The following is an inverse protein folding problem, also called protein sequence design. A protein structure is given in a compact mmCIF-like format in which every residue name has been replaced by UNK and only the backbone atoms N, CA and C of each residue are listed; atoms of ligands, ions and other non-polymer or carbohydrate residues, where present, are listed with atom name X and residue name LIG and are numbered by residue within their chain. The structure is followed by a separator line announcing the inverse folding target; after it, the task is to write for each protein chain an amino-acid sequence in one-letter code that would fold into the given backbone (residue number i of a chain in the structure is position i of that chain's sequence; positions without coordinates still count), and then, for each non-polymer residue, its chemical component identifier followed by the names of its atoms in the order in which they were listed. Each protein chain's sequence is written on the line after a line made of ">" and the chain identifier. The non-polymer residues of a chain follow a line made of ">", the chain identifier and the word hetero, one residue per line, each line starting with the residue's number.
data_IF_388680450633
#
_entry.id   IF_388680450633
#
_cell.length_a   1.000
_cell.length_b   1.000
_cell.length_c   1.000
_cell.angle_alpha   90.00
_cell.angle_beta   90.00
_cell.angle_gamma   90.00
#
_symmetry.space_group_name_H-M   'P 1'
#
loop_
_entity.id
_entity.type
_entity.pdbx_description
1 polymer ?
#
# COMPACT_ATOMS: atom_id res chain seq x y z
N UNK A 1 0.32 -0.15 -17.50
CA UNK A 1 1.15 0.97 -17.73
C UNK A 1 1.10 1.89 -16.69
N UNK A 2 2.75 2.13 -16.44
CA UNK A 2 2.55 3.05 -14.90
C UNK A 2 1.98 4.59 -15.68
N UNK A 3 0.91 5.25 -15.01
CA UNK A 3 0.47 6.05 -15.30
C UNK A 3 1.53 7.38 -14.57
N UNK A 4 1.90 8.37 -14.76
CA UNK A 4 2.94 9.08 -14.38
C UNK A 4 2.26 9.84 -13.21
N UNK A 5 0.96 9.80 -13.55
CA UNK A 5 -0.12 10.63 -12.42
C UNK A 5 -0.25 9.86 -11.05
N UNK A 6 -0.12 9.03 -11.34
CA UNK A 6 -0.51 8.25 -9.86
C UNK A 6 0.90 7.36 -9.17
N UNK A 7 1.95 8.30 -9.95
CA UNK A 7 3.21 7.93 -9.61
C UNK A 7 3.62 8.51 -8.16
N UNK A 8 3.23 9.94 -7.62
CA UNK A 8 3.67 10.68 -6.48
C UNK A 8 2.16 10.00 -5.02
N UNK A 9 1.62 9.48 -5.64
CA UNK A 9 0.61 9.08 -5.00
C UNK A 9 1.01 7.72 -4.26
N UNK A 10 1.49 6.89 -5.21
CA UNK A 10 1.93 5.53 -4.41
C UNK A 10 3.25 6.21 -4.28
N UNK A 11 4.50 7.07 -4.37
CA UNK A 11 5.48 7.21 -3.18
C UNK A 11 4.79 7.95 -2.01
N UNK A 12 3.61 8.49 -1.70
CA UNK A 12 3.19 8.73 -0.53
C UNK A 12 2.40 7.29 0.22
N UNK A 13 1.86 6.38 -0.50
CA UNK A 13 1.53 5.00 -0.17
C UNK A 13 2.26 4.44 0.21
N UNK A 14 3.50 4.00 -0.18
CA UNK A 14 4.41 3.57 0.58
C UNK A 14 4.96 3.78 1.81
N UNK A 15 4.68 4.89 2.13
CA UNK A 15 5.20 5.86 3.50
C UNK A 15 4.31 5.38 4.61
N UNK A 16 3.51 4.74 4.43
CA UNK A 16 2.09 4.70 5.34
C UNK A 16 2.13 3.01 5.78
N UNK A 17 2.18 3.03 7.34
CA UNK A 17 1.88 1.89 8.12
C UNK A 17 1.20 0.97 7.40
N UNK A 18 1.19 -0.55 7.93
CA UNK A 18 0.66 -1.94 7.76
C UNK A 18 -0.87 -1.47 7.60
N UNK A 19 -1.48 -1.26 9.20
CA UNK A 19 -2.97 -0.66 9.36
C UNK A 19 -3.38 0.15 8.63
N UNK A 20 -2.68 1.64 8.29
CA UNK A 20 -3.30 2.80 7.51
C UNK A 20 -3.84 2.43 6.11
N UNK A 21 -2.46 1.21 5.77
CA UNK A 21 -2.57 1.21 3.97
C UNK A 21 -3.97 0.07 3.76
N UNK A 22 -3.88 -0.81 4.68
CA UNK A 22 -5.03 -1.72 4.83
C UNK A 22 -6.46 -1.32 4.69
N UNK A 23 -6.49 -0.19 5.49
CA UNK A 23 -7.80 0.87 5.65
C UNK A 23 -7.88 1.46 4.40
N UNK A 24 -7.18 1.90 3.94
CA UNK A 24 -7.01 3.11 2.53
C UNK A 24 -7.81 2.05 1.45
N UNK A 25 -7.26 0.89 1.71
CA UNK A 25 -7.46 0.10 0.43
C UNK A 25 -8.46 -0.22 0.77
N UNK A 26 -9.18 -0.83 1.90
CA UNK A 26 -10.70 -1.73 1.83
C UNK A 26 -11.70 -0.55 1.60
N UNK A 27 -11.55 0.79 1.89
CA UNK A 27 -12.35 1.79 1.69
C UNK A 27 -12.42 2.16 0.63
N UNK A 28 -11.32 2.54 -0.20
CA UNK A 28 -11.41 2.54 -1.72
C UNK A 28 -12.05 0.93 -2.10
N UNK A 29 -12.00 -0.13 -2.09
CA UNK A 29 -12.60 -1.31 -2.59
C UNK A 29 -13.90 -1.64 -2.59
N UNK A 30 -14.44 -1.21 -1.10
CA UNK A 30 -15.93 -0.67 -0.63
C UNK A 30 -16.93 0.24 -1.33
N UNK A 31 -15.80 1.36 -1.79
CA UNK A 31 -16.66 2.73 -2.65
C UNK A 31 -16.73 2.06 -3.63
N UNK A 32 -15.72 1.62 -4.19
CA UNK A 32 -15.48 0.90 -6.04
C UNK A 32 -17.19 -0.10 -5.89
N UNK A 33 -17.18 -1.21 -5.27
CA UNK A 33 -18.56 -2.46 -4.88
C UNK A 33 -19.55 -1.47 -5.30
N UNK A 34 -19.48 -0.47 -4.03
CA UNK A 34 -20.47 -0.34 -3.90
C UNK A 34 -21.26 1.65 -4.71
N UNK A 35 -20.21 2.10 -5.69
CA UNK A 35 -20.92 3.50 -6.65
C UNK A 35 -20.23 2.32 -7.71
N UNK A 36 -21.52 2.34 -8.79
CA UNK A 36 -21.22 1.98 -9.84
C UNK A 36 -20.07 2.95 -11.05
N UNK A 37 -19.09 2.34 -11.45
CA UNK A 37 -18.09 3.20 -11.94
C UNK A 37 -18.39 4.46 -12.46
N UNK A 38 -17.62 5.34 -12.04
CA UNK A 38 -17.64 7.13 -12.74
C UNK A 38 -15.87 7.05 -12.66
N UNK A 39 -15.04 6.64 -12.01
CA UNK A 39 -13.74 7.34 -12.19
C UNK A 39 -12.92 6.41 -12.57
N UNK A 40 -12.22 7.11 -13.68
CA UNK A 40 -11.20 6.08 -14.26
C UNK A 40 -9.75 5.86 -13.58
N UNK A 41 -9.04 4.82 -13.52
CA UNK A 41 -7.83 4.28 -12.33
C UNK A 41 -8.09 4.06 -11.14
N UNK A 42 -9.49 3.70 -10.92
CA UNK A 42 -9.71 3.10 -9.52
C UNK A 42 -9.19 2.20 -9.07
N UNK A 43 -9.42 1.00 -10.21
CA UNK A 43 -8.70 -0.36 -10.55
C UNK A 43 -7.19 -0.54 -10.34
N UNK A 44 -6.54 0.01 -11.10
CA UNK A 44 -5.01 0.24 -11.02
C UNK A 44 -4.32 1.04 -9.66
N UNK A 45 -5.52 1.50 -9.02
CA UNK A 45 -4.96 2.33 -7.49
C UNK A 45 -5.04 0.80 -6.62
N UNK A 46 -5.91 0.77 -7.03
CA UNK A 46 -6.76 -1.07 -6.09
C UNK A 46 -5.29 -1.96 -6.15
N UNK A 47 -5.03 -2.13 -7.15
CA UNK A 47 -3.95 -3.27 -7.42
C UNK A 47 -2.42 -2.57 -6.81
N UNK A 48 -2.09 -1.37 -6.86
CA UNK A 48 -1.08 -0.85 -6.79
C UNK A 48 -0.80 -1.33 -5.27
N UNK A 49 -2.29 -0.25 -4.80
CA UNK A 49 -2.23 -0.12 -2.94
C UNK A 49 -2.34 -1.77 -2.30
N UNK A 50 -2.56 -2.93 -3.28
CA UNK A 50 -2.75 -4.25 -2.82
C UNK A 50 -1.22 -5.04 -3.28
N UNK A 51 -0.49 -4.54 -4.07
CA UNK A 51 0.62 -4.85 -4.28
C UNK A 51 1.76 -4.46 -3.02
N UNK A 52 1.52 -2.82 -2.58
CA UNK A 52 2.41 -2.11 -1.25
C UNK A 52 1.86 -3.49 -0.41
N UNK A 53 0.29 -3.73 -0.33
CA UNK A 53 0.12 -4.54 1.39
C UNK A 53 0.49 -5.88 1.30
N UNK A 54 0.53 -6.75 0.29
CA UNK A 54 1.57 -7.91 0.22
C UNK A 54 3.33 -7.50 0.24
N UNK A 55 4.07 -6.56 -0.07
CA UNK A 55 5.13 -6.23 0.29
C UNK A 55 5.52 -5.92 1.19
N UNK A 56 4.90 -5.08 2.24
CA UNK A 56 4.95 -4.60 3.32
C UNK A 56 4.48 -5.73 4.87
N UNK A 57 3.59 -6.84 4.26
CA UNK A 57 3.46 -8.03 4.83
C UNK A 57 4.67 -8.91 5.07
N UNK A 58 5.48 -8.97 3.75
CA UNK A 58 7.09 -9.58 4.08
C UNK A 58 7.67 -9.00 5.01
N UNK A 59 7.88 -8.04 4.93
CA UNK A 59 9.02 -6.91 5.67
C UNK A 59 8.62 -7.21 7.41
N UNK A 60 7.43 -7.57 7.91
CA UNK A 60 7.28 -7.71 9.08
C UNK A 60 8.07 -8.66 9.83
N UNK A 61 8.46 -9.83 9.00
CA UNK A 61 9.14 -11.02 8.91
C UNK A 61 11.23 -10.56 9.44
N UNK A 62 11.26 -9.50 9.52
CA UNK A 62 12.80 -8.98 8.74
C UNK A 62 13.43 -8.28 9.70
N UNK A 63 12.53 -8.53 11.05
CA UNK A 63 13.19 -7.47 12.40
C UNK A 63 14.28 -8.76 13.49
N UNK A 64 14.43 -9.72 12.38
CA UNK A 64 15.06 -10.72 13.16
C UNK A 64 16.65 -10.69 13.05
N UNK A 65 16.97 -9.97 12.14
CA UNK A 65 18.82 -10.10 11.90
C UNK A 65 19.75 -8.81 12.32
N UNK A 66 18.97 -8.23 13.13
CA UNK A 66 20.04 -7.05 13.99
C UNK A 66 20.93 -7.36 14.38
N UNK A 67 21.90 -7.43 14.68
CA UNK A 67 23.16 -7.91 15.66
C UNK A 67 22.95 -7.14 16.94
N UNK A 68 22.93 -7.54 18.08
CA UNK A 68 23.30 -6.67 18.73
C UNK A 68 23.94 -5.90 19.09
N UNK A 69 23.35 -4.36 18.89
CA UNK A 69 24.69 -3.40 18.95
C UNK A 69 25.59 -3.55 20.66
N UNK A 70 26.65 -3.93 20.44
CA UNK A 70 27.46 -3.94 20.93
C UNK A 70 28.03 -2.45 22.19
N UNK A 71 26.99 -2.46 23.37
CA UNK A 71 27.22 -1.35 23.91
C UNK A 71 29.16 -0.99 24.48
N UNK A 72 29.33 -0.15 23.66
CA UNK A 72 30.66 0.17 23.97
C UNK A 72 30.62 1.91 24.98
#
# INVERSE_FOLDING_TARGET
>A
MANPLLSPFMGWARKLRFPTLFKITAALFVLSVLIPDPIPFVDEILLGLGTLMFAQWKQRGQVIDAPPKARR
#
